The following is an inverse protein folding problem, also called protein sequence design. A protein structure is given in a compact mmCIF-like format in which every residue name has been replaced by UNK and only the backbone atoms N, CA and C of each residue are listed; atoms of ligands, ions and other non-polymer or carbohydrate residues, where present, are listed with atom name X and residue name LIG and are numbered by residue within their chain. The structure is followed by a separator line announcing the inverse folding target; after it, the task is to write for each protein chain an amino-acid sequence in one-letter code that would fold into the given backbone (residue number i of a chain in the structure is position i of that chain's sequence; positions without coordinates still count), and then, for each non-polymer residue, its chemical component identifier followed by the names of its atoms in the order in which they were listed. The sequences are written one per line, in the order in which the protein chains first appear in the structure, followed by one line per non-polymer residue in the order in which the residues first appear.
data_IF_053700532564
#
_entry.id   IF_053700532564
#
_cell.length_a   1.000
_cell.length_b   1.000
_cell.length_c   1.000
_cell.angle_alpha   90.00
_cell.angle_beta   90.00
_cell.angle_gamma   90.00
#
_symmetry.space_group_name_H-M   'P 1'
#
loop_
_entity.id
_entity.type
_entity.pdbx_description
1 polymer ?
#
# COMPACT_ATOMS: atom_id res chain seq x y z
N UNK A 1 19.77 8.25 3.84
CA UNK A 1 18.56 8.51 2.54
C UNK A 1 17.39 7.64 3.11
N UNK A 2 16.08 8.89 2.92
CA UNK A 2 14.97 8.57 3.52
C UNK A 2 13.96 7.63 3.21
N UNK A 3 13.30 6.43 3.69
CA UNK A 3 12.71 5.17 3.18
C UNK A 3 11.61 5.55 2.10
N UNK A 4 11.05 6.95 2.49
CA UNK A 4 10.24 7.36 1.65
C UNK A 4 10.85 7.46 0.13
N UNK A 5 11.57 8.46 -0.12
CA UNK A 5 12.85 8.49 -1.66
C UNK A 5 13.13 7.56 -2.04
N UNK A 6 13.50 6.28 -1.28
CA UNK A 6 13.98 5.30 -1.83
C UNK A 6 12.94 4.26 -2.45
N UNK A 7 12.03 4.20 -1.53
CA UNK A 7 10.70 3.47 -2.47
C UNK A 7 10.28 4.45 -3.56
N UNK A 8 9.71 6.21 -4.02
CA UNK A 8 9.57 6.74 -4.96
C UNK A 8 10.68 6.29 -5.50
N UNK A 9 12.00 6.42 -5.44
CA UNK A 9 12.96 5.85 -6.85
C UNK A 9 13.11 4.93 -7.23
N UNK A 10 12.74 3.90 -6.41
CA UNK A 10 12.20 1.97 -6.96
C UNK A 10 11.21 2.26 -7.90
N UNK A 11 9.71 2.92 -7.90
CA UNK A 11 8.84 2.85 -8.38
C UNK A 11 8.54 3.69 -9.39
N UNK A 12 9.19 4.96 -8.84
CA UNK A 12 8.50 6.09 -10.06
C UNK A 12 10.04 6.62 -10.67
N UNK A 13 9.62 6.89 -12.33
CA UNK A 13 8.59 7.03 -12.79
C UNK A 13 8.17 5.72 -13.59
N UNK A 14 9.21 4.54 -13.36
CA UNK A 14 8.79 3.08 -14.09
C UNK A 14 7.57 2.30 -13.83
N UNK A 15 7.47 2.19 -12.96
CA UNK A 15 6.73 0.97 -12.51
C UNK A 15 4.82 2.09 -12.55
N UNK A 16 5.20 3.03 -11.48
CA UNK A 16 4.07 4.23 -11.01
C UNK A 16 4.44 5.74 -12.27
N UNK A 17 3.62 5.95 -13.40
CA UNK A 17 3.75 7.16 -13.81
C UNK A 17 3.47 8.37 -13.54
N UNK A 18 3.04 8.63 -12.19
CA UNK A 18 2.47 9.25 -11.75
C UNK A 18 2.43 9.54 -10.32
N UNK A 19 2.86 10.55 -9.35
CA UNK A 19 2.90 11.11 -8.25
C UNK A 19 1.84 11.77 -7.78
N UNK A 20 0.94 11.68 -7.19
CA UNK A 20 0.09 12.42 -6.20
C UNK A 20 0.40 13.67 -5.27
N UNK A 21 0.19 14.93 -5.39
CA UNK A 21 0.45 15.02 -4.23
C UNK A 21 -0.02 15.34 -2.84
N UNK A 22 0.33 15.07 -2.08
CA UNK A 22 0.73 14.47 -1.10
C UNK A 22 -0.28 15.55 0.18
N UNK A 23 -1.41 15.57 0.81
CA UNK A 23 -1.44 16.54 1.98
C UNK A 23 -1.65 15.73 3.55
N UNK A 24 -0.76 16.03 4.37
CA UNK A 24 -1.14 15.36 5.67
C UNK A 24 -0.43 14.04 6.21
N UNK A 25 -1.33 13.59 5.92
CA UNK A 25 -1.46 12.20 6.87
C UNK A 25 -0.61 11.00 5.67
N UNK A 26 -0.61 11.74 3.97
CA UNK A 26 0.54 10.75 3.18
C UNK A 26 1.48 10.96 3.16
N UNK A 27 2.37 9.94 3.58
CA UNK A 27 4.13 9.86 2.51
C UNK A 27 4.26 10.10 2.05
N UNK A 28 3.59 9.28 0.61
CA UNK A 28 4.03 9.27 -0.86
C UNK A 28 2.75 8.54 -1.39
N UNK A 29 2.19 8.84 -2.72
CA UNK A 29 1.26 8.52 -3.50
C UNK A 29 1.48 8.22 -4.92
N UNK A 30 2.23 7.08 -5.03
CA UNK A 30 2.03 6.51 -6.93
C UNK A 30 1.08 5.38 -7.31
N UNK A 31 0.58 6.71 -8.86
CA UNK A 31 -0.87 6.00 -9.62
C UNK A 31 0.16 4.96 -10.60
N UNK A 32 -0.54 4.35 -11.30
CA UNK A 32 0.00 3.50 -12.77
C UNK A 32 -1.52 3.46 -13.35
N UNK A 33 -1.37 3.31 -14.76
CA UNK A 33 -2.71 3.19 -15.23
C UNK A 33 -3.77 4.42 -15.99
N UNK A 34 -4.63 3.90 -16.22
CA UNK A 34 -5.58 5.22 -16.86
C UNK A 34 -6.96 4.70 -17.19
N UNK A 35 -7.86 5.76 -16.04
CA UNK A 35 -9.27 4.96 -15.76
C UNK A 35 -9.70 4.05 -14.96
N UNK A 36 -9.25 2.79 -16.02
CA UNK A 36 -10.52 1.47 -15.34
C UNK A 36 -9.64 0.72 -15.01
N UNK A 37 -7.69 0.75 -14.47
CA UNK A 37 -7.00 -0.28 -14.09
C UNK A 37 -6.13 0.24 -13.26
N UNK A 38 -6.57 1.38 -12.15
CA UNK A 38 -5.58 2.43 -11.79
C UNK A 38 -5.27 1.66 -10.92
N UNK A 39 -3.89 1.61 -10.58
CA UNK A 39 -3.26 0.62 -9.34
C UNK A 39 -2.26 2.45 -8.59
N UNK A 40 -2.54 2.08 -7.29
CA UNK A 40 -1.84 2.85 -6.61
C UNK A 40 -1.15 2.18 -5.61
N UNK A 41 0.07 2.94 -5.11
CA UNK A 41 1.29 2.44 -4.08
C UNK A 41 1.11 3.92 -3.15
N UNK A 42 0.17 3.09 -1.88
CA UNK A 42 0.21 4.21 -0.76
C UNK A 42 1.51 3.84 0.41
N UNK A 43 1.95 5.01 0.56
CA UNK A 43 2.97 5.08 1.88
C UNK A 43 2.41 5.80 2.74
N UNK A 44 2.04 5.17 4.29
CA UNK A 44 1.56 6.05 5.35
C UNK A 44 2.61 5.77 6.51
N UNK A 45 2.49 6.79 7.73
CA UNK A 45 3.36 5.96 9.39
C UNK A 45 2.40 5.18 9.19
N UNK A 46 2.82 4.09 10.30
CA UNK A 46 2.27 3.62 11.23
C UNK A 46 1.72 4.01 12.60
N UNK A 47 0.86 3.98 13.17
CA UNK A 47 0.89 4.35 14.40
C UNK A 47 0.49 2.80 15.66
N UNK A 48 1.63 2.42 16.62
CA UNK A 48 2.11 1.72 17.29
C UNK A 48 0.81 1.04 17.43
N UNK A 49 0.09 2.16 18.46
CA UNK A 49 -1.03 2.19 19.60
C UNK A 49 -2.35 1.77 18.79
N UNK A 50 -2.68 1.61 17.69
CA UNK A 50 -3.85 1.91 17.02
C UNK A 50 -3.66 0.37 16.21
N UNK A 51 -5.29 -0.08 16.20
CA UNK A 51 -5.38 -1.29 15.23
C UNK A 51 -5.29 -1.21 14.23
N UNK A 52 -4.68 -2.25 13.75
CA UNK A 52 -4.13 -2.01 11.86
C UNK A 52 -5.38 -2.17 11.27
N UNK A 53 -6.50 -2.96 11.36
CA UNK A 53 -7.66 -2.62 10.73
C UNK A 53 -8.19 -1.28 10.33
N UNK A 54 -8.48 -0.81 11.64
CA UNK A 54 -8.62 1.02 11.42
C UNK A 54 -7.82 1.69 10.50
N UNK A 55 -6.36 1.39 11.01
CA UNK A 55 -5.02 2.18 10.17
C UNK A 55 -5.59 2.12 8.30
N UNK A 56 -5.97 0.75 7.97
CA UNK A 56 -5.84 0.52 6.96
C UNK A 56 -7.37 0.79 6.42
N UNK A 57 -8.41 1.13 7.09
CA UNK A 57 -9.92 1.74 6.77
C UNK A 57 -9.58 3.48 6.63
N UNK A 58 -8.77 3.52 7.37
CA UNK A 58 -8.22 5.27 7.29
C UNK A 58 -7.51 5.57 6.19
N UNK A 59 -6.64 4.87 5.69
CA UNK A 59 -5.51 4.79 4.64
C UNK A 59 -6.57 4.44 3.38
N UNK A 60 -7.97 3.51 3.05
CA UNK A 60 -8.67 3.31 2.43
C UNK A 60 -9.67 4.64 1.75
N UNK A 61 -10.27 5.33 2.91
CA UNK A 61 -10.74 6.18 3.01
C UNK A 61 -10.08 7.29 2.49
N UNK A 62 -8.88 7.73 2.44
CA UNK A 62 -7.66 8.87 2.43
C UNK A 62 -7.16 8.74 1.16
N UNK A 63 -7.63 7.20 0.84
CA UNK A 63 -6.83 7.24 -1.32
C UNK A 63 -8.26 7.44 -1.97
N UNK A 64 -9.51 6.84 -1.31
CA UNK A 64 -10.66 7.07 -2.42
C UNK A 64 -10.79 8.58 -2.60
N UNK A 65 -10.32 9.26 -1.43
CA UNK A 65 -10.55 10.98 -1.68
C UNK A 65 -9.18 11.71 -2.92
N UNK A 66 -8.25 11.02 -2.61
CA UNK A 66 -6.94 11.36 -3.64
C UNK A 66 -7.13 11.17 -4.76
N UNK A 67 -7.70 9.78 -5.23
CA UNK A 67 -7.94 8.95 -6.49
C UNK A 67 -9.14 9.52 -7.04
N UNK A 68 -10.40 9.75 -6.42
CA UNK A 68 -11.59 10.05 -6.96
C UNK A 68 -12.34 8.67 -7.18
N UNK A 69 -12.34 7.44 -6.53
CA UNK A 69 -12.40 6.11 -6.44
C UNK A 69 -13.80 6.16 -6.56
N UNK A 70 -14.42 5.33 -7.39
CA UNK A 70 -16.11 4.79 -7.29
C UNK A 70 -16.52 3.64 -7.93
N UNK A 71 -16.92 3.12 -7.17
CA UNK A 71 -17.39 1.71 -6.96
C UNK A 71 -17.96 1.39 -8.56
N UNK A 72 -17.47 0.40 -9.48
CA UNK A 72 -18.00 0.23 -10.81
C UNK A 72 -17.49 1.01 -11.85
N UNK A 73 -17.40 2.15 -11.66
CA UNK A 73 -16.60 3.34 -12.95
C UNK A 73 -15.44 3.72 -12.38
N UNK A 74 -14.64 3.45 -11.64
CA UNK A 74 -13.68 4.57 -11.39
C UNK A 74 -12.79 3.34 -9.94
N UNK A 75 -12.55 1.94 -10.13
CA UNK A 75 -11.84 1.62 -9.26
C UNK A 75 -10.98 1.28 -9.28
N UNK A 76 -10.00 1.24 -8.08
CA UNK A 76 -8.21 1.63 -8.35
C UNK A 76 -7.95 0.20 -6.89
N UNK A 77 -7.10 -0.03 -7.60
CA UNK A 77 -6.23 -1.50 -7.09
C UNK A 77 -5.10 -0.80 -6.18
N UNK A 78 -4.98 -0.97 -4.56
CA UNK A 78 -4.16 -0.69 -3.89
C UNK A 78 -3.14 -1.38 -3.07
N UNK A 79 -1.93 -1.05 -3.26
CA UNK A 79 -0.74 -1.82 -2.54
C UNK A 79 -0.62 -0.52 -1.43
N UNK A 80 -0.86 -0.58 0.34
CA UNK A 80 -0.86 -0.37 1.18
C UNK A 80 0.48 -0.05 1.79
N UNK A 81 1.79 0.93 1.74
CA UNK A 81 2.59 0.57 2.21
C UNK A 81 2.67 1.28 3.45
N UNK A 82 3.18 0.34 5.30
CA UNK A 82 3.33 1.21 6.33
C UNK A 82 4.46 1.19 6.79
N UNK A 83 4.93 2.19 7.20
CA UNK A 83 6.55 2.78 7.80
C UNK A 83 6.75 2.81 9.36
N UNK A 84 7.29 2.17 9.92
CA UNK A 84 7.64 1.76 11.65
C UNK A 84 9.12 2.55 11.28
N UNK A 85 9.32 2.58 12.84
CA UNK A 85 11.03 2.66 13.19
C UNK A 85 11.14 1.61 14.14
N UNK A 86 10.18 1.37 15.02
CA UNK A 86 10.32 -0.35 15.72
C UNK A 86 9.19 -0.98 15.09
N UNK A 87 9.54 -2.60 15.32
CA UNK A 87 8.99 -3.55 14.75
C UNK A 87 7.97 -3.54 15.92
N UNK A 88 6.49 -3.31 15.48
CA UNK A 88 5.44 -3.41 16.68
C UNK A 88 4.94 -4.61 16.70
N UNK A 89 5.50 -4.63 18.32
CA UNK A 89 5.04 -5.87 19.47
C UNK A 89 3.49 -5.97 18.90
N UNK A 90 2.58 -5.21 18.80
CA UNK A 90 1.27 -6.18 18.90
C UNK A 90 0.70 -6.47 17.60
N UNK A 91 1.52 -6.92 16.92
CA UNK A 91 1.12 -7.65 15.40
C UNK A 91 1.71 -9.07 14.85
N UNK A 92 2.59 -9.30 16.22
CA UNK A 92 2.70 -10.84 15.99
C UNK A 92 1.21 -11.79 15.97
N UNK A 93 1.61 -13.16 15.41
CA UNK A 93 -0.04 -13.78 14.47
C UNK A 93 -1.08 -12.87 14.43
N UNK A 94 -0.94 -11.62 14.24
CA UNK A 94 -2.31 -10.59 13.14
C UNK A 94 -1.78 -10.98 11.61
N UNK A 95 -2.68 -11.29 11.32
CA UNK A 95 -2.96 -10.73 9.71
C UNK A 95 -3.49 -9.94 8.85
N UNK A 96 -2.40 -9.08 7.99
CA UNK A 96 -2.93 -7.89 7.95
C UNK A 96 -4.07 -7.93 6.82
N UNK A 97 -5.09 -6.85 6.57
CA UNK A 97 -6.27 -6.94 6.17
C UNK A 97 -6.35 -6.94 4.39
N UNK A 98 -6.28 -7.61 3.84
CA UNK A 98 -6.77 -7.82 2.31
C UNK A 98 -8.09 -7.47 2.08
N UNK A 99 -8.37 -7.30 1.02
CA UNK A 99 -9.68 -7.60 0.48
C UNK A 99 -9.65 -8.76 -0.12
N UNK A 100 -10.82 -9.61 -0.19
CA UNK A 100 -10.56 -10.82 -1.01
C UNK A 100 -11.65 -11.08 -1.49
N UNK A 101 -12.59 -9.78 -2.11
CA UNK A 101 -13.53 -9.87 -2.97
C UNK A 101 -13.54 -8.19 -3.73
N UNK A 102 -13.57 -8.12 -4.87
CA UNK A 102 -13.38 -6.57 -5.35
C UNK A 102 -14.78 -6.12 -5.55
N UNK A 103 -15.51 -5.97 -4.51
CA UNK A 103 -16.73 -4.94 -3.64
C UNK A 103 -16.62 -3.88 -3.52
N UNK A 104 -15.48 -3.24 -4.15
CA UNK A 104 -15.03 -1.83 -3.08
C UNK A 104 -14.57 -0.64 -4.62
N UNK A 105 -14.82 0.41 -4.12
CA UNK A 105 -14.61 1.46 -5.17
C UNK A 105 -12.73 1.07 -5.20
N UNK A 106 -12.35 1.17 -3.66
CA UNK A 106 -10.61 0.99 -3.46
C UNK A 106 -10.21 -0.58 -3.07
N UNK A 107 -9.41 -0.97 -3.34
CA UNK A 107 -9.35 -2.45 -3.07
C UNK A 107 -8.23 -2.69 -2.40
N UNK A 108 -7.74 -3.17 -1.66
CA UNK A 108 -6.78 -3.20 -0.65
C UNK A 108 -6.25 -4.92 -1.48
N UNK A 109 -5.42 -4.56 -2.04
CA UNK A 109 -4.83 -5.89 -2.85
C UNK A 109 -3.49 -6.10 -2.12
N UNK A 110 -2.86 -5.26 -1.21
CA UNK A 110 -1.73 -5.53 -0.49
C UNK A 110 -1.10 -4.47 0.76
N UNK A 111 -0.66 -5.33 1.70
CA UNK A 111 -0.64 -4.10 3.11
C UNK A 111 0.88 -4.99 3.57
N UNK A 112 1.60 -4.21 3.59
CA UNK A 112 2.84 -4.33 3.65
C UNK A 112 3.90 -2.93 4.87
N UNK A 113 4.36 -3.63 6.02
CA UNK A 113 5.24 -2.81 7.10
C UNK A 113 6.12 -2.76 6.97
N UNK A 114 7.40 -2.08 6.61
CA UNK A 114 8.32 -2.13 6.62
C UNK A 114 8.71 -0.85 7.91
N UNK A 115 10.12 -1.85 8.68
CA UNK A 115 10.76 -1.12 9.55
C UNK A 115 11.89 -0.93 9.85
N UNK A 116 12.64 0.01 10.73
CA UNK A 116 13.93 -0.89 10.61
C UNK A 116 14.64 -1.24 10.78
N UNK A 117 16.22 -2.29 10.23
CA UNK A 117 16.82 -3.22 11.00
C UNK A 117 16.23 -4.08 9.86
N UNK A 118 15.80 -3.97 9.19
CA UNK A 118 14.74 -4.80 8.02
C UNK A 118 13.70 -5.97 8.11
N UNK A 119 12.93 -5.25 9.11
CA UNK A 119 11.61 -5.74 9.85
C UNK A 119 10.72 -5.66 8.33
N UNK A 120 10.01 -6.40 8.06
CA UNK A 120 9.06 -6.76 7.44
C UNK A 120 7.63 -7.81 7.36
N UNK A 121 6.68 -7.35 7.33
CA UNK A 121 5.64 -8.22 7.46
C UNK A 121 4.75 -7.46 6.02
N UNK A 122 4.02 -8.65 5.29
CA UNK A 122 2.72 -8.15 4.29
C UNK A 122 2.05 -9.86 4.34
N UNK A 123 0.99 -8.84 3.49
CA UNK A 123 -0.34 -9.71 3.50
C UNK A 123 -0.60 -9.62 1.63
N UNK A 124 -0.85 -10.33 0.72
CA UNK A 124 -1.67 -9.69 -0.14
C UNK A 124 -2.69 -10.76 -0.88
N UNK A 125 -3.80 -10.24 -1.55
CA UNK A 125 -4.54 -11.03 -2.06
C UNK A 125 -4.38 -11.78 -3.01
N UNK A 126 -4.47 -13.30 -2.67
CA UNK A 126 -4.60 -14.39 -4.04
C UNK A 126 -5.92 -14.59 -4.66
N UNK A 127 -6.30 -14.12 -5.88
CA UNK A 127 -7.79 -14.63 -6.16
C UNK A 127 -7.16 -15.90 -6.81
N UNK A 128 -7.84 -16.62 -6.42
CA UNK A 128 -7.46 -18.15 -7.30
C UNK A 128 -6.07 -18.85 -7.64
N UNK A 129 -5.00 -18.15 -7.01
CA UNK A 129 -3.28 -18.68 -6.57
C UNK A 129 -3.07 -17.51 -7.47
N UNK A 130 -3.48 -16.43 -7.81
CA UNK A 130 -2.58 -15.63 -8.56
C UNK A 130 -2.52 -14.27 -7.82
N UNK A 131 -1.56 -13.73 -7.71
CA UNK A 131 -1.34 -12.52 -7.29
C UNK A 131 -1.51 -11.15 -7.99
N UNK A 132 -2.66 -10.83 -7.96
CA UNK A 132 -3.47 -9.61 -8.42
C UNK A 132 -2.93 -8.14 -8.57
N UNK A 133 -2.69 -7.42 -9.52
CA UNK A 133 -1.72 -6.44 -9.35
C UNK A 133 -0.39 -6.11 -9.56
N UNK A 134 0.23 -7.42 -9.68
CA UNK A 134 1.98 -7.28 -9.54
C UNK A 134 2.35 -7.16 -7.96
N UNK A 135 1.51 -7.79 -7.33
CA UNK A 135 1.83 -7.47 -5.58
C UNK A 135 2.97 -8.49 -4.96
N UNK A 136 3.18 -9.19 -5.98
CA UNK A 136 4.52 -10.12 -5.35
C UNK A 136 6.41 -8.99 -6.15
N UNK A 137 5.57 -8.88 -7.43
CA UNK A 137 6.72 -7.74 -7.70
C UNK A 137 6.62 -6.11 -6.71
N UNK A 138 6.16 -5.75 -6.42
CA UNK A 138 5.79 -4.75 -5.27
C UNK A 138 6.75 -5.27 -3.98
N UNK A 139 6.62 -6.37 -3.71
CA UNK A 139 7.02 -7.12 -2.25
C UNK A 139 8.39 -7.29 -2.30
N UNK A 140 8.88 -7.98 -3.18
CA UNK A 140 10.12 -8.18 -3.84
C UNK A 140 11.30 -6.98 -3.36
N UNK A 141 10.23 -5.80 -4.48
CA UNK A 141 11.12 -4.35 -4.73
C UNK A 141 11.20 -3.67 -3.52
N UNK A 142 10.04 -3.75 -2.61
CA UNK A 142 10.41 -3.08 -1.24
C UNK A 142 11.18 -3.68 -0.08
N UNK A 143 11.09 -4.92 -0.25
CA UNK A 143 12.26 -6.05 0.40
C UNK A 143 13.86 -5.79 0.33
N UNK A 144 13.86 -5.67 -1.17
CA UNK A 144 15.01 -4.84 -1.46
C UNK A 144 15.90 -3.31 -0.99
N UNK A 145 14.83 -2.80 -0.59
CA UNK A 145 15.26 -1.52 -0.01
C UNK A 145 15.92 -1.18 1.14
N UNK A 146 15.49 -2.24 2.08
CA UNK A 146 15.27 -2.32 3.41
C UNK A 146 16.62 -3.57 3.67
N UNK A 147 17.31 -3.85 2.64
CA UNK A 147 18.57 -4.62 2.89
C UNK A 147 19.32 -3.83 2.66
#
# INVERSE_FOLDING_TARGET
MNLITSIKNVFHPKLYSESLEVDGTFKLCLVKGKYISRHVLAVFELIDDQDISLQVENARSLIKKATNAIWFFREVGVYIVFTCKTAPSNLDGVELPVDQAGVNAVIIQGVHIIGDSGYHKFNHTNWFGIAVGGTHEIANKLEAIST
#
